data_IF_231984954842
#
_entry.id   IF_231984954842
#
_cell.length_a   1.000
_cell.length_b   1.000
_cell.length_c   1.000
_cell.angle_alpha   90.00
_cell.angle_beta   90.00
_cell.angle_gamma   90.00
#
_symmetry.space_group_name_H-M   'P 1'
#
loop_
_entity.id
_entity.type
_entity.pdbx_description
1 polymer ?
#
# COMPACT_ATOMS: atom_id res chain seq x y z
N UNK A 1 -0.17 14.01 -28.99
CA UNK A 1 -0.35 12.84 -29.53
C UNK A 1 -1.90 12.09 -29.45
N UNK A 2 -1.79 10.69 -30.54
CA UNK A 2 -2.93 10.90 -31.33
C UNK A 2 -3.66 10.30 -30.20
N UNK A 3 -5.02 10.47 -30.91
CA UNK A 3 -6.34 9.54 -29.70
C UNK A 3 -6.40 8.28 -30.40
N UNK A 4 -6.51 7.06 -29.47
CA UNK A 4 -6.90 5.59 -29.77
C UNK A 4 -7.80 5.58 -30.68
N UNK A 5 -8.07 5.38 -32.23
CA UNK A 5 -8.69 5.14 -32.64
C UNK A 5 -9.89 4.61 -32.61
N UNK A 6 -11.10 5.27 -32.57
CA UNK A 6 -12.13 4.74 -31.98
C UNK A 6 -12.35 3.73 -32.56
N UNK A 7 -12.52 2.27 -32.03
CA UNK A 7 -12.79 0.86 -32.96
C UNK A 7 -14.40 0.80 -33.25
N UNK A 8 -14.24 0.66 -34.12
CA UNK A 8 -16.03 0.20 -34.74
C UNK A 8 -16.08 -0.93 -34.67
N UNK A 9 -16.56 -1.08 -33.45
CA UNK A 9 -16.65 -2.50 -32.82
C UNK A 9 -18.12 -3.54 -33.85
N UNK A 10 -18.69 -2.88 -34.45
CA UNK A 10 -19.70 -2.92 -35.40
C UNK A 10 -19.22 -4.14 -36.66
N UNK A 11 -17.81 -3.67 -37.31
CA UNK A 11 -16.88 -4.21 -38.11
C UNK A 11 -16.57 -5.31 -37.96
N UNK A 12 -16.20 -5.48 -36.55
CA UNK A 12 -15.78 -6.76 -36.24
C UNK A 12 -16.16 -8.31 -36.79
N UNK A 13 -15.59 -9.27 -36.53
CA UNK A 13 -15.85 -10.54 -36.56
C UNK A 13 -15.99 -10.77 -34.88
N UNK A 14 -16.83 -12.44 -34.63
CA UNK A 14 -17.57 -13.14 -33.85
C UNK A 14 -16.17 -13.15 -32.94
N UNK A 15 -14.85 -13.47 -33.49
CA UNK A 15 -13.73 -14.31 -33.01
C UNK A 15 -12.84 -13.02 -32.15
N UNK A 16 -13.08 -12.02 -33.28
CA UNK A 16 -12.30 -10.73 -32.94
C UNK A 16 -12.50 -10.21 -31.62
N UNK A 17 -14.39 -9.99 -31.78
CA UNK A 17 -15.37 -9.49 -30.20
C UNK A 17 -14.82 -9.92 -28.89
N UNK A 18 -14.26 -11.56 -29.05
CA UNK A 18 -14.26 -12.76 -28.47
C UNK A 18 -12.80 -12.47 -27.51
N UNK A 19 -12.11 -12.34 -28.53
CA UNK A 19 -10.51 -11.78 -28.51
C UNK A 19 -10.70 -10.51 -27.56
N UNK A 20 -11.31 -9.43 -27.93
CA UNK A 20 -11.49 -8.56 -27.34
C UNK A 20 -11.93 -8.77 -25.65
N UNK A 21 -12.84 -9.15 -25.22
CA UNK A 21 -13.40 -9.65 -24.26
C UNK A 21 -12.42 -10.36 -23.24
N UNK A 22 -11.74 -11.36 -23.83
CA UNK A 22 -10.91 -12.35 -22.62
C UNK A 22 -9.85 -10.99 -22.34
N UNK A 23 -9.27 -10.17 -23.33
CA UNK A 23 -8.66 -9.02 -23.05
C UNK A 23 -8.74 -7.93 -21.93
N UNK A 24 -10.22 -7.89 -21.99
CA UNK A 24 -10.15 -6.72 -21.27
C UNK A 24 -10.56 -7.27 -19.55
N UNK A 25 -11.29 -8.66 -20.03
CA UNK A 25 -11.61 -9.47 -18.92
C UNK A 25 -10.06 -9.67 -18.00
N UNK A 26 -8.95 -9.72 -18.30
CA UNK A 26 -7.69 -9.91 -18.18
C UNK A 26 -7.32 -8.44 -17.52
N UNK A 27 -7.73 -7.53 -18.15
CA UNK A 27 -7.04 -6.17 -17.70
C UNK A 27 -8.11 -5.55 -16.72
N UNK A 28 -9.68 -6.04 -16.33
CA UNK A 28 -9.69 -5.75 -15.18
C UNK A 28 -9.53 -6.19 -14.01
N UNK A 29 -9.80 -7.96 -14.40
CA UNK A 29 -9.03 -8.66 -13.01
C UNK A 29 -7.48 -8.26 -12.65
N UNK A 30 -6.55 -7.48 -13.81
CA UNK A 30 -5.25 -7.30 -13.17
C UNK A 30 -5.39 -5.87 -12.37
N UNK A 31 -6.03 -4.87 -12.63
CA UNK A 31 -6.66 -3.53 -11.96
C UNK A 31 -7.17 -3.72 -10.60
N UNK A 32 -8.16 -4.83 -10.23
CA UNK A 32 -8.46 -5.36 -9.01
C UNK A 32 -7.57 -5.56 -8.20
N UNK A 33 -6.54 -6.61 -8.44
CA UNK A 33 -6.06 -7.35 -7.88
C UNK A 33 -5.06 -5.85 -7.45
N UNK A 34 -5.21 -4.68 -8.61
CA UNK A 34 -3.82 -3.73 -7.91
C UNK A 34 -4.56 -2.68 -6.69
N UNK A 35 -5.92 -3.06 -7.03
CA UNK A 35 -6.90 -2.13 -5.90
C UNK A 35 -6.48 -2.53 -4.59
N UNK A 36 -6.95 -3.59 -4.69
CA UNK A 36 -6.86 -4.95 -3.12
C UNK A 36 -5.23 -4.74 -2.57
N UNK A 37 -4.31 -4.69 -3.18
CA UNK A 37 -2.87 -4.72 -3.33
C UNK A 37 -2.60 -2.89 -2.52
N UNK A 38 -2.98 -2.27 -3.31
CA UNK A 38 -3.12 -0.87 -2.47
C UNK A 38 -3.72 -0.39 -1.02
N UNK A 39 -5.25 -1.33 -1.15
CA UNK A 39 -5.91 -1.24 0.05
C UNK A 39 -5.03 -2.05 1.37
N UNK A 40 -4.18 -3.34 0.76
CA UNK A 40 -3.82 -3.74 1.83
C UNK A 40 -2.05 -3.40 2.70
N UNK A 41 -1.90 -2.69 1.31
CA UNK A 41 -0.45 -1.29 1.86
C UNK A 41 -0.83 -0.73 2.74
N UNK A 42 -2.30 0.23 2.14
CA UNK A 42 -2.58 1.14 2.70
C UNK A 42 -2.68 1.23 4.34
N UNK A 43 -3.43 -0.11 4.72
CA UNK A 43 -4.00 -0.09 6.12
C UNK A 43 -2.72 -0.98 6.83
N UNK A 44 -1.77 -1.32 6.51
CA UNK A 44 -0.50 -1.59 7.20
C UNK A 44 0.41 -0.43 7.81
N UNK A 45 0.45 0.67 6.63
CA UNK A 45 0.65 1.85 7.29
C UNK A 45 0.10 2.48 8.35
N UNK A 46 -1.36 2.54 7.63
CA UNK A 46 -2.53 2.81 9.01
C UNK A 46 -1.98 2.09 9.96
N UNK A 47 -1.85 0.81 10.46
CA UNK A 47 -1.71 0.33 11.79
C UNK A 47 -0.13 0.44 12.08
N UNK A 48 1.39 0.63 11.43
CA UNK A 48 2.19 1.08 11.53
C UNK A 48 2.52 2.81 12.11
N UNK A 49 1.58 3.64 11.65
CA UNK A 49 1.32 4.82 11.96
C UNK A 49 0.47 5.09 13.53
N UNK A 50 -0.58 3.98 13.77
CA UNK A 50 -0.95 3.66 15.11
C UNK A 50 -0.07 2.95 15.71
N UNK A 51 1.08 1.84 15.92
CA UNK A 51 1.69 1.56 16.84
C UNK A 51 2.97 2.44 16.99
N UNK A 52 3.37 3.51 16.14
CA UNK A 52 4.16 4.36 16.30
C UNK A 52 3.72 5.58 17.61
N UNK A 53 2.06 5.89 17.11
CA UNK A 53 1.75 6.86 18.51
C UNK A 53 1.68 5.94 19.41
N UNK A 54 1.55 4.58 19.72
CA UNK A 54 1.14 4.16 21.07
C UNK A 54 2.50 3.92 21.62
N UNK A 55 3.31 3.47 20.35
CA UNK A 55 5.09 3.02 21.17
C UNK A 55 5.75 5.11 21.60
N UNK A 56 5.26 6.46 21.31
CA UNK A 56 5.74 7.39 21.81
C UNK A 56 4.77 7.98 22.96
N UNK A 57 3.93 6.96 23.58
CA UNK A 57 3.39 7.26 24.76
C UNK A 57 3.96 6.31 25.89
N UNK A 58 4.97 5.57 25.65
CA UNK A 58 5.25 4.33 26.49
C UNK A 58 6.68 4.60 27.12
N UNK A 59 7.24 4.72 28.55
CA UNK A 59 7.90 5.26 29.22
C UNK A 59 9.20 4.35 28.76
N UNK A 60 10.28 5.32 28.97
CA UNK A 60 11.43 4.22 29.09
C UNK A 60 11.25 3.31 29.84
N UNK A 61 12.44 1.83 29.10
CA UNK A 61 12.39 0.98 29.99
C UNK A 61 11.27 -0.18 30.21
N UNK A 62 10.08 0.74 29.53
CA UNK A 62 8.48 -0.30 29.23
C UNK A 62 9.06 -1.61 28.79
N UNK A 63 8.59 -2.52 29.76
CA UNK A 63 8.56 -4.45 29.52
C UNK A 63 7.74 -4.47 28.46
N UNK A 64 7.62 -5.01 27.08
CA UNK A 64 6.76 -5.66 26.53
C UNK A 64 7.91 -7.05 25.89
N UNK A 65 6.65 -7.16 24.77
CA UNK A 65 6.71 -8.77 24.50
C UNK A 65 7.27 -9.00 22.55
N UNK A 66 8.09 -8.83 22.38
CA UNK A 66 8.69 -8.64 21.37
C UNK A 66 8.43 -9.65 20.16
N UNK A 67 8.28 -10.22 19.00
CA UNK A 67 7.89 -11.24 18.35
C UNK A 67 8.89 -11.16 17.54
N UNK A 68 9.39 -12.72 17.66
CA UNK A 68 11.04 -13.16 16.82
C UNK A 68 10.40 -14.26 15.90
N UNK A 69 9.29 -14.80 16.09
CA UNK A 69 8.53 -15.25 14.60
C UNK A 69 7.06 -15.36 14.66
N UNK A 70 6.55 -15.87 13.84
CA UNK A 70 5.11 -15.70 14.18
C UNK A 70 4.66 -16.48 15.07
N UNK A 71 4.85 -17.26 15.62
CA UNK A 71 4.87 -18.09 16.95
C UNK A 71 5.57 -17.91 18.03
N UNK A 72 6.21 -17.02 18.17
CA UNK A 72 7.26 -16.68 19.63
C UNK A 72 7.64 -15.63 19.67
N UNK A 73 7.10 -15.34 20.88
CA UNK A 73 7.54 -13.93 21.44
C UNK A 73 8.24 -13.51 22.68
N UNK A 74 9.42 -12.77 23.02
CA UNK A 74 9.91 -12.75 23.71
C UNK A 74 9.74 -11.66 24.92
N UNK A 75 10.40 -11.54 25.72
CA UNK A 75 10.30 -10.15 26.75
C UNK A 75 11.33 -8.91 26.45
N UNK A 76 11.25 -8.22 26.52
CA UNK A 76 11.89 -7.17 25.67
C UNK A 76 12.01 -5.91 26.79
N UNK A 77 12.32 -4.92 26.73
CA UNK A 77 12.02 -3.52 27.31
C UNK A 77 12.46 -2.32 26.37
N UNK A 78 11.91 -1.24 25.72
CA UNK A 78 11.56 -0.08 25.37
C UNK A 78 12.75 0.59 25.94
N UNK A 79 14.34 0.68 25.30
CA UNK A 79 14.76 1.77 25.29
C UNK A 79 15.11 2.61 24.61
N UNK A 80 14.70 2.99 23.71
CA UNK A 80 14.48 4.30 22.76
C UNK A 80 13.17 4.36 22.47
N UNK A 81 12.16 5.22 22.82
CA UNK A 81 11.35 6.26 22.80
C UNK A 81 10.61 7.43 21.72
N UNK A 82 12.01 7.81 21.48
CA UNK A 82 12.26 8.89 20.30
C UNK A 82 12.45 8.76 19.10
N UNK A 83 13.54 7.31 18.45
CA UNK A 83 13.86 7.31 17.53
C UNK A 83 13.27 6.30 16.70
N UNK A 84 12.97 5.84 15.45
CA UNK A 84 12.50 4.33 15.12
C UNK A 84 13.19 4.57 13.53
N UNK A 85 13.44 3.39 12.88
CA UNK A 85 13.96 2.63 11.82
C UNK A 85 12.42 2.98 11.03
N UNK A 86 13.15 3.58 9.78
CA UNK A 86 12.15 3.75 8.69
C UNK A 86 12.71 2.68 7.36
N UNK A 87 12.26 2.14 6.99
CA UNK A 87 12.14 1.44 5.42
C UNK A 87 12.25 2.48 4.46
N UNK A 88 13.40 2.66 3.53
CA UNK A 88 13.42 3.47 2.41
C UNK A 88 12.65 2.88 1.31
N UNK A 89 12.72 1.34 1.18
CA UNK A 89 13.02 0.67 -0.07
C UNK A 89 14.82 -0.11 -0.46
N UNK A 90 14.80 -1.12 -1.14
CA UNK A 90 16.14 -1.67 -1.50
C UNK A 90 16.88 -2.05 -0.61
N UNK A 91 16.42 -2.49 0.63
CA UNK A 91 17.06 -2.98 1.60
C UNK A 91 17.82 -1.89 2.83
N UNK A 92 17.27 -0.54 2.71
CA UNK A 92 18.09 0.30 3.55
C UNK A 92 16.86 0.95 4.46
N UNK A 93 16.97 0.96 5.42
CA UNK A 93 16.96 1.77 6.48
C UNK A 93 17.54 2.92 7.03
N UNK A 94 16.75 4.31 7.47
CA UNK A 94 16.93 5.47 7.99
C UNK A 94 16.22 5.50 9.35
N UNK A 95 17.56 6.04 10.40
CA UNK A 95 16.88 6.68 11.34
C UNK A 95 16.04 7.63 11.32
N UNK A 96 15.21 8.24 12.17
CA UNK A 96 13.83 9.09 11.90
C UNK A 96 13.30 9.10 13.05
N UNK A 97 12.70 10.40 14.32
CA UNK A 97 12.67 10.78 14.97
C UNK A 97 10.93 10.09 14.65
N UNK A 98 10.29 9.76 15.95
CA UNK A 98 8.82 9.41 16.19
C UNK A 98 7.92 9.85 15.23
N UNK A 99 7.58 11.97 15.34
CA UNK A 99 7.18 12.83 14.39
C UNK A 99 7.06 12.18 13.35
N UNK A 100 8.70 12.23 12.95
CA UNK A 100 9.04 11.68 11.57
C UNK A 100 8.81 10.47 10.57
N UNK A 101 8.58 9.79 11.36
CA UNK A 101 8.16 8.74 11.04
C UNK A 101 6.47 8.60 11.01
N UNK A 102 5.90 9.20 11.52
CA UNK A 102 4.53 9.45 11.44
C UNK A 102 4.22 10.10 10.57
N UNK A 103 4.84 11.08 10.18
CA UNK A 103 4.69 12.43 8.62
C UNK A 103 5.31 11.23 7.95
N UNK A 104 6.29 10.26 7.80
CA UNK A 104 6.14 9.14 6.51
C UNK A 104 5.30 8.20 5.87
N UNK A 105 4.42 7.79 7.05
CA UNK A 105 3.19 7.34 6.82
C UNK A 105 2.49 7.96 6.70
N UNK A 106 2.11 9.13 6.71
CA UNK A 106 1.37 9.67 6.36
C UNK A 106 1.19 9.90 5.17
N UNK A 107 2.37 10.53 4.66
CA UNK A 107 2.99 10.88 3.45
C UNK A 107 2.34 9.75 2.43
N UNK A 108 3.42 8.29 3.01
CA UNK A 108 2.54 7.20 2.34
C UNK A 108 1.12 6.76 2.25
N UNK A 109 0.55 6.90 2.97
CA UNK A 109 -0.66 6.79 2.82
C UNK A 109 -1.70 7.52 2.08
N UNK A 110 -1.67 8.98 1.87
CA UNK A 110 -1.94 10.23 1.16
C UNK A 110 -1.55 9.40 -0.21
N UNK A 111 -0.35 9.11 -0.41
CA UNK A 111 -0.14 8.88 -1.85
C UNK A 111 -0.65 7.35 -2.16
N UNK A 112 -1.01 6.35 -1.48
CA UNK A 112 -1.52 5.17 -1.67
C UNK A 112 -3.35 5.57 -2.17
N UNK A 113 -3.89 6.49 -0.73
CA UNK A 113 -5.13 7.12 -1.27
C UNK A 113 -5.58 7.63 -3.01
N UNK A 114 -4.02 8.58 -3.29
CA UNK A 114 -4.97 9.24 -4.14
C UNK A 114 -4.35 7.83 -5.88
N UNK A 115 -3.18 7.07 -5.57
CA UNK A 115 -3.33 6.24 -6.75
C UNK A 115 -4.45 5.54 -6.71
N UNK A 116 -5.27 5.16 -5.45
CA UNK A 116 -6.38 3.94 -4.91
C UNK A 116 -7.67 4.68 -6.52
N UNK A 117 -7.83 6.38 -6.06
CA UNK A 117 -8.89 7.03 -6.22
C UNK A 117 -8.80 7.00 -8.15
N UNK A 118 -7.16 6.96 -8.70
CA UNK A 118 -7.05 7.38 -9.72
C UNK A 118 -7.18 6.31 -10.39
N UNK A 119 -6.83 5.00 -9.60
CA UNK A 119 -7.26 3.81 -10.47
C UNK A 119 -8.55 3.41 -10.89
N UNK A 120 -9.27 3.43 -9.51
CA UNK A 120 -11.12 2.85 -9.36
C UNK A 120 -11.80 4.09 -10.37
N UNK A 121 -11.29 5.50 -10.68
CA UNK A 121 -11.70 6.13 -11.28
C UNK A 121 -11.75 6.18 -12.76
N UNK A 122 -10.13 5.59 -13.60
CA UNK A 122 -10.01 4.67 -14.48
C UNK A 122 -10.40 3.77 -14.68
N UNK A 123 -11.23 2.67 -13.73
CA UNK A 123 -11.63 1.40 -13.93
C UNK A 123 -13.60 1.96 -14.31
N UNK A 124 -13.82 2.64 -13.39
CA UNK A 124 -15.34 3.40 -13.81
C UNK A 124 -15.75 3.83 -15.35
N UNK A 125 -14.35 4.44 -15.73
CA UNK A 125 -14.59 4.59 -17.04
C UNK A 125 -14.64 4.19 -18.01
N UNK A 126 -14.60 2.35 -17.84
CA UNK A 126 -14.10 1.56 -18.99
C UNK A 126 -16.02 1.24 -18.82
#
# INVERSE_FOLDING_TARGET
MASPGRIELDKLSVEQLKGIKEQTDLEVNLLQDSLTKIRTATNRLESAAAALQDLSLRPHGKKMLVPLTASLYVPGSLDDAENVLVDVGTGYFIEKTMAQGKEYCERKINLLKSNFDELLEFMLSV
#
